data_IF_998047784718
#
_entry.id   IF_998047784718
#
_cell.length_a   1.000
_cell.length_b   1.000
_cell.length_c   1.000
_cell.angle_alpha   90.00
_cell.angle_beta   90.00
_cell.angle_gamma   90.00
#
_symmetry.space_group_name_H-M   'P 1'
#
loop_
_entity.id
_entity.type
_entity.pdbx_description
1 polymer ?
#
# COMPACT_ATOMS: atom_id res chain seq x y z
N UNK A 1 -7.02 -4.04 -14.21
CA UNK A 1 -8.17 -3.37 -13.63
C UNK A 1 -8.48 -3.79 -12.03
N UNK A 2 -8.57 -2.79 -11.09
CA UNK A 2 -9.43 -3.74 -9.97
C UNK A 2 -11.00 -4.08 -10.02
N UNK A 3 -10.98 -5.39 -10.11
CA UNK A 3 -12.15 -5.24 -10.24
C UNK A 3 -12.43 -6.37 -9.04
N UNK A 4 -13.62 -5.84 -8.09
CA UNK A 4 -14.24 -6.17 -7.35
C UNK A 4 -15.36 -7.44 -7.26
N UNK A 5 -15.55 -8.77 -6.86
CA UNK A 5 -16.43 -9.63 -6.46
C UNK A 5 -17.21 -8.62 -5.28
N UNK A 6 -18.62 -8.58 -5.86
CA UNK A 6 -19.57 -8.02 -4.68
C UNK A 6 -19.85 -8.91 -3.96
N UNK A 7 -19.96 -8.73 -2.93
CA UNK A 7 -20.67 -9.27 -1.49
C UNK A 7 -20.35 -8.46 -0.41
N UNK A 8 -21.55 -7.70 -0.10
CA UNK A 8 -21.20 -6.42 1.11
C UNK A 8 -21.29 -6.92 2.29
N UNK A 9 -20.12 -7.35 2.96
CA UNK A 9 -19.73 -7.21 4.49
C UNK A 9 -18.13 -6.99 4.77
N UNK A 10 -17.51 -7.40 3.68
CA UNK A 10 -16.20 -7.15 4.13
C UNK A 10 -15.38 -6.98 2.57
N UNK A 11 -15.86 -4.99 3.08
CA UNK A 11 -14.91 -4.06 1.58
C UNK A 11 -13.56 -3.89 2.62
N UNK A 12 -12.60 -4.88 1.82
CA UNK A 12 -11.20 -5.02 1.84
C UNK A 12 -10.88 -3.47 0.90
N UNK A 13 -10.26 -2.18 1.26
CA UNK A 13 -9.87 -1.24 0.40
C UNK A 13 -9.07 -1.83 -0.80
N UNK A 14 -9.57 -1.22 -2.04
CA UNK A 14 -9.44 -0.80 -3.14
C UNK A 14 -8.26 -0.07 -3.27
N UNK A 15 -6.99 -0.96 -3.16
CA UNK A 15 -5.79 -0.79 -3.44
C UNK A 15 -4.65 -1.39 -4.32
N UNK A 16 -4.54 0.06 -5.16
CA UNK A 16 -2.96 -0.71 -6.42
C UNK A 16 -1.72 -1.18 -5.56
N UNK A 17 -1.17 -2.38 -6.20
CA UNK A 17 0.26 -2.92 -5.46
C UNK A 17 1.46 -2.18 -6.66
N UNK A 18 2.02 -1.55 -6.00
CA UNK A 18 3.79 -1.47 -6.56
C UNK A 18 4.91 -1.81 -6.31
N UNK A 19 5.90 -2.44 -6.76
CA UNK A 19 7.44 -2.67 -6.30
C UNK A 19 7.59 -1.17 -5.93
N UNK A 20 8.27 -1.58 -4.49
CA UNK A 20 9.12 -0.07 -4.11
C UNK A 20 9.80 -0.46 -2.57
N UNK A 21 10.95 0.21 -2.89
CA UNK A 21 11.61 -0.16 -0.80
C UNK A 21 12.34 1.17 -0.86
N UNK A 22 12.21 1.61 0.47
CA UNK A 22 12.63 3.00 0.80
C UNK A 22 14.26 3.04 0.61
N UNK A 23 14.58 4.23 0.35
CA UNK A 23 16.23 4.35 0.46
C UNK A 23 16.86 4.21 2.06
N UNK A 24 16.15 5.20 2.90
CA UNK A 24 16.74 5.04 4.06
C UNK A 24 15.45 5.14 5.07
N UNK A 25 14.92 3.99 5.41
CA UNK A 25 13.85 2.94 6.06
C UNK A 25 13.55 3.74 7.26
N UNK A 26 14.96 3.73 8.08
CA UNK A 26 14.59 4.00 9.35
C UNK A 26 14.47 5.62 9.95
N UNK A 27 14.43 6.06 8.87
CA UNK A 27 14.22 7.69 8.83
C UNK A 27 13.14 7.92 8.05
N UNK A 28 12.62 9.02 8.57
CA UNK A 28 11.12 9.98 8.44
C UNK A 28 11.71 11.26 7.81
N UNK A 29 11.77 11.03 6.56
CA UNK A 29 12.83 11.94 5.65
C UNK A 29 11.57 12.55 5.02
N UNK A 30 11.74 13.96 4.12
CA UNK A 30 10.52 14.80 3.55
C UNK A 30 10.94 14.25 1.81
N UNK A 31 11.75 13.33 1.13
CA UNK A 31 11.67 12.66 0.44
C UNK A 31 10.69 12.18 -0.55
N UNK A 32 9.19 12.44 -0.48
CA UNK A 32 7.93 12.57 -0.79
C UNK A 32 7.28 12.53 -1.73
N UNK A 33 7.81 12.83 -2.77
CA UNK A 33 7.97 12.92 -4.42
C UNK A 33 7.24 12.02 -4.85
N UNK A 34 8.18 10.38 -4.96
CA UNK A 34 8.05 9.50 -5.63
C UNK A 34 6.74 8.54 -4.35
N UNK A 35 6.29 9.14 -2.74
CA UNK A 35 4.90 8.27 -2.54
C UNK A 35 4.07 8.67 -3.30
N UNK A 36 3.68 10.27 -2.91
CA UNK A 36 2.86 11.29 -3.86
C UNK A 36 2.48 10.87 -5.10
N UNK A 37 3.46 10.95 -6.02
CA UNK A 37 3.42 9.97 -7.34
C UNK A 37 2.42 8.74 -7.62
N UNK A 38 2.73 7.97 -6.96
CA UNK A 38 2.04 6.84 -6.65
C UNK A 38 1.05 6.72 -6.20
N UNK A 39 0.88 7.41 -5.19
CA UNK A 39 -0.63 7.90 -4.34
C UNK A 39 -1.75 7.94 -5.22
N UNK A 40 -1.09 9.25 -6.20
CA UNK A 40 -2.17 9.98 -7.25
C UNK A 40 -2.63 8.79 -8.72
N UNK A 41 -1.69 8.31 -8.72
CA UNK A 41 -1.55 7.37 -9.89
C UNK A 41 -2.98 6.15 -9.58
N UNK A 42 -2.15 5.89 -8.29
CA UNK A 42 -3.40 4.99 -7.96
C UNK A 42 -4.50 5.47 -7.51
N UNK A 43 -5.33 6.57 -7.38
CA UNK A 43 -6.45 7.53 -7.01
C UNK A 43 -6.63 7.87 -8.72
N UNK A 44 -6.38 8.22 -9.75
CA UNK A 44 -6.03 8.10 -10.95
C UNK A 44 -7.05 6.79 -11.90
N UNK A 45 -6.68 5.79 -11.32
CA UNK A 45 -6.66 4.67 -11.49
C UNK A 45 -8.21 3.73 -10.47
N UNK A 46 -9.04 4.67 -10.31
CA UNK A 46 -10.01 4.29 -8.89
C UNK A 46 -9.59 3.57 -7.85
N UNK A 47 -8.11 3.76 -7.33
CA UNK A 47 -7.80 2.88 -5.92
C UNK A 47 -8.36 3.79 -5.45
N UNK A 48 -7.83 3.55 -3.84
CA UNK A 48 -8.01 4.28 -2.41
C UNK A 48 -6.83 5.11 -2.34
N UNK A 49 -5.66 4.10 -2.62
CA UNK A 49 -4.35 4.08 -2.41
C UNK A 49 -3.70 3.50 -2.83
N UNK A 50 -2.23 3.36 -2.87
CA UNK A 50 -0.84 2.71 -3.31
C UNK A 50 -0.39 1.58 -1.93
N UNK A 51 -0.14 0.49 -2.27
CA UNK A 51 0.47 -0.31 -1.51
C UNK A 51 1.49 -1.09 -1.87
N UNK A 52 2.88 -0.56 -1.26
CA UNK A 52 3.70 -0.92 -1.25
C UNK A 52 4.26 -2.32 -1.57
N UNK A 53 5.44 -2.56 -2.14
CA UNK A 53 5.93 -4.38 -2.18
C UNK A 53 7.38 -4.41 -2.52
N UNK A 54 7.76 -5.42 -1.38
CA UNK A 54 9.60 -5.25 -1.49
C UNK A 54 10.05 -5.97 -2.37
N UNK A 55 11.18 -5.79 -3.01
CA UNK A 55 11.64 -6.55 -3.75
C UNK A 55 11.58 -8.09 -3.42
N UNK A 56 11.45 -8.62 -2.50
CA UNK A 56 11.24 -9.82 -1.74
C UNK A 56 9.42 -10.17 -2.31
N UNK A 57 8.83 -9.50 -2.25
CA UNK A 57 7.04 -10.18 -2.82
C UNK A 57 6.60 -9.81 -1.53
N UNK A 58 6.81 -9.27 -0.34
CA UNK A 58 6.54 -9.03 0.47
C UNK A 58 5.89 -7.57 0.79
N UNK A 59 4.63 -7.20 1.75
CA UNK A 59 3.86 -6.19 1.61
C UNK A 59 4.44 -4.81 2.69
N UNK A 60 5.13 -4.22 2.59
CA UNK A 60 5.44 -3.27 3.38
C UNK A 60 4.70 -1.97 4.04
N UNK A 61 3.90 -1.51 3.28
CA UNK A 61 3.46 0.00 3.76
C UNK A 61 2.65 0.57 2.79
N UNK A 62 1.61 1.40 2.71
CA UNK A 62 1.09 2.31 1.94
C UNK A 62 1.70 3.47 1.26
N UNK A 63 0.81 4.66 0.91
CA UNK A 63 1.96 6.23 0.42
C UNK A 63 2.36 6.63 1.71
N UNK A 64 1.36 6.78 3.03
CA UNK A 64 2.10 7.46 3.88
C UNK A 64 1.87 6.96 5.30
N UNK A 65 0.98 5.59 5.58
CA UNK A 65 0.92 4.72 6.28
C UNK A 65 1.84 3.36 6.21
N UNK A 66 1.63 2.74 7.61
CA UNK A 66 2.35 1.49 7.35
C UNK A 66 0.93 0.36 7.65
N UNK A 67 1.51 -0.57 7.21
CA UNK A 67 0.24 -2.35 7.28
C UNK A 67 0.78 -2.89 8.77
N UNK A 68 -0.29 -3.43 9.27
CA UNK A 68 0.48 -4.64 10.10
C UNK A 68 -0.77 -6.10 10.23
N UNK A 69 -0.61 -7.00 10.36
CA UNK A 69 -1.77 -7.97 9.47
C UNK A 69 -1.97 -9.04 11.08
N UNK A 70 -3.10 -9.49 11.15
CA UNK A 70 -3.04 -10.11 12.41
C UNK A 70 -2.97 -11.34 12.15
N UNK A 71 -2.08 -12.32 13.01
CA UNK A 71 -2.29 -14.11 12.48
C UNK A 71 -3.52 -14.94 13.22
N UNK A 72 -3.54 -14.19 14.19
CA UNK A 72 -5.03 -15.11 15.10
C UNK A 72 -4.26 -15.23 16.30
N UNK A 73 -3.02 -15.02 16.62
CA UNK A 73 -2.00 -14.56 18.05
C UNK A 73 -1.39 -13.66 18.39
N UNK A 74 -0.98 -13.02 17.31
CA UNK A 74 -0.83 -11.21 16.92
C UNK A 74 -0.40 -10.67 15.98
N UNK A 75 0.25 -9.47 15.82
CA UNK A 75 0.34 -8.31 15.14
C UNK A 75 1.48 -8.77 14.12
N UNK A 76 1.76 -8.53 13.19
CA UNK A 76 3.04 -8.96 12.62
C UNK A 76 3.08 -7.76 11.75
#
# INVERSE_FOLDING_TARGET
MCTHPSLMSDRWPSWSRRRRERELPHLKHVATMGLTYQSLQARAAGCDDVLFVGRDGVLREGSVWNIAFWDGQQVV
#
